data_IF_020112372212
#
_entry.id   IF_020112372212
#
_cell.length_a   1.000
_cell.length_b   1.000
_cell.length_c   1.000
_cell.angle_alpha   90.00
_cell.angle_beta   90.00
_cell.angle_gamma   90.00
#
_symmetry.space_group_name_H-M   'P 1'
#
loop_
_entity.id
_entity.type
_entity.pdbx_description
1 polymer ?
#
# COMPACT_ATOMS: atom_id res chain seq x y z
N UNK A 1 -56.40 -19.37 -18.93
CA UNK A 1 -55.93 -18.92 -20.15
C UNK A 1 -54.56 -19.13 -20.63
N UNK A 2 -54.32 -20.26 -22.36
CA UNK A 2 -53.45 -20.20 -22.61
C UNK A 2 -52.51 -18.55 -22.76
N UNK A 3 -51.08 -19.04 -22.72
CA UNK A 3 -50.21 -19.12 -23.75
C UNK A 3 -48.54 -19.26 -23.94
N UNK A 4 -48.20 -20.14 -24.14
CA UNK A 4 -46.86 -20.21 -24.58
C UNK A 4 -46.60 -19.61 -26.06
N UNK A 5 -44.92 -19.10 -25.65
CA UNK A 5 -44.57 -19.45 -27.23
C UNK A 5 -42.81 -18.91 -26.87
N UNK A 6 -41.87 -19.20 -26.76
CA UNK A 6 -41.14 -20.45 -27.82
C UNK A 6 -40.50 -18.94 -28.69
N UNK A 7 -39.02 -19.08 -29.06
CA UNK A 7 -38.13 -18.61 -29.61
C UNK A 7 -36.80 -18.78 -29.04
N UNK A 8 -36.03 -19.68 -29.48
CA UNK A 8 -34.90 -19.44 -30.76
C UNK A 8 -34.13 -18.45 -31.31
N UNK A 9 -32.42 -18.53 -31.48
CA UNK A 9 -31.52 -19.21 -31.63
C UNK A 9 -30.26 -18.61 -31.65
N UNK A 10 -29.51 -19.64 -31.50
CA UNK A 10 -28.11 -19.57 -32.86
C UNK A 10 -26.69 -18.16 -32.67
N UNK A 11 -25.95 -18.45 -31.96
CA UNK A 11 -24.53 -18.25 -33.10
C UNK A 11 -23.92 -18.74 -32.19
N UNK A 12 -23.08 -19.78 -33.37
CA UNK A 12 -21.84 -20.34 -33.06
C UNK A 12 -21.07 -19.85 -34.56
N UNK A 13 -19.79 -19.27 -34.03
CA UNK A 13 -19.16 -19.03 -35.25
C UNK A 13 -18.36 -19.78 -35.51
N UNK A 14 -17.67 -20.42 -36.47
CA UNK A 14 -16.76 -21.56 -36.57
C UNK A 14 -15.89 -21.09 -37.03
N UNK A 15 -14.86 -21.51 -36.58
CA UNK A 15 -13.48 -21.52 -36.78
C UNK A 15 -12.92 -22.48 -38.50
N UNK A 16 -12.85 -21.64 -39.35
CA UNK A 16 -12.38 -22.48 -40.83
C UNK A 16 -11.25 -22.80 -40.78
N UNK A 17 -10.66 -24.24 -40.96
CA UNK A 17 -9.77 -25.34 -41.38
C UNK A 17 -9.12 -24.69 -42.28
N UNK A 18 -8.01 -24.27 -43.14
CA UNK A 18 -7.48 -23.98 -44.18
C UNK A 18 -6.38 -25.13 -44.46
N UNK A 19 -6.82 -26.62 -45.56
CA UNK A 19 -5.82 -27.58 -45.81
C UNK A 19 -5.51 -26.52 -47.37
N UNK A 20 -3.76 -26.89 -47.64
CA UNK A 20 -3.23 -26.49 -48.68
C UNK A 20 -2.42 -27.78 -48.68
N UNK A 21 -2.80 -28.55 -50.01
CA UNK A 21 -1.90 -29.84 -50.79
C UNK A 21 -1.36 -28.88 -51.71
N UNK A 22 -0.33 -29.29 -51.42
CA UNK A 22 0.76 -28.99 -53.08
C UNK A 22 1.48 -30.58 -53.33
N UNK A 23 1.35 -31.05 -54.09
CA UNK A 23 1.79 -31.49 -55.06
C UNK A 23 2.98 -31.44 -55.96
N UNK A 24 4.01 -31.51 -56.03
CA UNK A 24 5.32 -31.14 -57.14
C UNK A 24 6.37 -31.92 -57.13
N UNK A 25 6.57 -33.37 -58.28
CA UNK A 25 7.65 -33.76 -57.99
C UNK A 25 8.24 -33.23 -59.36
N UNK A 26 9.81 -32.95 -58.76
CA UNK A 26 10.67 -32.07 -60.01
C UNK A 26 12.15 -32.70 -60.07
N UNK A 27 12.40 -33.68 -60.61
CA UNK A 27 14.02 -33.87 -60.22
C UNK A 27 14.96 -33.21 -61.53
N UNK A 28 16.00 -32.51 -60.71
CA UNK A 28 17.02 -32.38 -61.73
C UNK A 28 18.43 -32.52 -60.95
N UNK A 29 19.56 -32.84 -61.46
CA UNK A 29 20.63 -33.17 -60.70
C UNK A 29 21.80 -31.77 -61.49
N UNK A 30 22.25 -31.02 -60.80
CA UNK A 30 23.21 -30.06 -61.37
C UNK A 30 24.25 -29.98 -60.33
N UNK A 31 25.44 -30.37 -59.92
CA UNK A 31 26.33 -29.35 -59.56
C UNK A 31 26.76 -28.44 -59.40
N UNK A 32 26.56 -27.56 -58.17
CA UNK A 32 27.37 -26.22 -57.53
C UNK A 32 28.03 -26.11 -56.25
N UNK A 33 29.24 -26.41 -56.23
CA UNK A 33 30.06 -26.02 -54.85
C UNK A 33 29.50 -25.51 -53.89
N UNK A 34 29.52 -26.39 -53.03
CA UNK A 34 29.22 -25.78 -51.31
C UNK A 34 30.53 -25.29 -51.22
N UNK A 35 30.93 -24.51 -51.01
CA UNK A 35 32.30 -23.68 -50.18
C UNK A 35 31.22 -23.47 -49.07
N UNK A 36 31.78 -24.36 -48.05
CA UNK A 36 31.99 -24.23 -46.35
C UNK A 36 32.69 -23.33 -45.78
N UNK A 37 31.78 -22.10 -46.10
CA UNK A 37 31.90 -20.89 -45.17
C UNK A 37 32.12 -21.22 -43.53
N UNK A 38 33.48 -21.24 -43.14
CA UNK A 38 34.17 -21.62 -41.92
C UNK A 38 32.83 -21.28 -41.20
N UNK A 39 32.14 -22.46 -40.29
CA UNK A 39 31.04 -22.18 -39.36
C UNK A 39 32.33 -21.67 -38.11
N UNK A 40 32.30 -20.34 -37.86
CA UNK A 40 32.68 -19.70 -36.83
C UNK A 40 32.03 -19.78 -35.44
N UNK A 41 32.50 -20.79 -34.80
CA UNK A 41 32.16 -21.71 -33.70
C UNK A 41 32.27 -20.62 -32.58
N UNK A 42 31.00 -20.47 -32.21
CA UNK A 42 30.92 -19.59 -30.50
C UNK A 42 31.96 -20.87 -29.79
N UNK A 43 33.04 -20.35 -29.72
CA UNK A 43 33.83 -20.40 -28.69
C UNK A 43 33.34 -20.70 -27.48
N UNK A 44 32.33 -21.10 -26.80
CA UNK A 44 31.78 -21.10 -25.21
C UNK A 44 32.97 -21.19 -24.39
N UNK A 45 33.63 -20.05 -24.33
CA UNK A 45 34.56 -19.65 -23.34
C UNK A 45 33.88 -20.46 -21.51
N UNK A 46 34.83 -21.44 -20.88
CA UNK A 46 34.34 -22.09 -20.01
C UNK A 46 34.67 -20.87 -18.41
N UNK A 47 33.84 -20.72 -17.62
CA UNK A 47 34.93 -20.40 -16.29
C UNK A 47 35.67 -21.06 -15.73
N UNK A 48 36.37 -20.98 -14.80
CA UNK A 48 37.52 -21.65 -13.98
C UNK A 48 36.52 -22.37 -13.00
N UNK A 49 37.20 -23.38 -12.14
CA UNK A 49 36.19 -23.77 -10.76
C UNK A 49 36.92 -22.06 -9.77
N UNK A 50 38.10 -21.82 -9.72
CA UNK A 50 38.49 -21.05 -8.96
C UNK A 50 37.52 -19.77 -9.21
N UNK A 51 37.57 -19.12 -10.50
CA UNK A 51 37.04 -18.16 -10.78
C UNK A 51 35.59 -17.81 -10.14
N UNK A 52 34.90 -19.20 -10.57
CA UNK A 52 33.69 -18.95 -10.03
C UNK A 52 33.84 -19.49 -7.99
N UNK A 53 34.21 -19.55 -7.59
CA UNK A 53 34.26 -19.68 -5.99
C UNK A 53 34.78 -17.96 -5.48
N UNK A 54 35.71 -17.35 -6.02
CA UNK A 54 35.88 -16.17 -6.36
C UNK A 54 34.71 -15.37 -6.00
N UNK A 55 34.22 -15.56 -7.30
CA UNK A 55 32.57 -14.76 -7.47
C UNK A 55 31.81 -14.92 -6.24
N UNK A 56 31.87 -16.29 -5.90
CA UNK A 56 30.70 -16.42 -5.05
C UNK A 56 31.29 -16.04 -3.51
N UNK A 57 32.59 -15.90 -3.25
CA UNK A 57 32.99 -15.14 -2.00
C UNK A 57 32.59 -13.96 -1.89
N UNK A 58 32.89 -13.12 -3.16
CA UNK A 58 32.64 -11.79 -3.29
C UNK A 58 30.77 -11.51 -2.98
N UNK A 59 29.99 -12.41 -3.83
CA UNK A 59 28.74 -12.05 -3.47
C UNK A 59 27.86 -12.48 -2.25
N UNK A 60 28.62 -13.42 -1.42
CA UNK A 60 28.86 -13.88 -0.22
C UNK A 60 29.36 -12.57 0.86
N UNK A 61 29.99 -12.19 0.77
CA UNK A 61 30.80 -10.61 1.68
C UNK A 61 29.41 -9.53 1.42
N UNK A 62 28.95 -9.49 -0.25
CA UNK A 62 27.88 -8.59 -0.36
C UNK A 62 26.74 -8.69 0.23
N UNK A 63 26.10 -9.49 0.23
CA UNK A 63 25.07 -9.97 0.87
C UNK A 63 25.15 -9.79 2.18
N UNK A 64 25.81 -10.10 2.87
CA UNK A 64 25.84 -10.00 4.62
C UNK A 64 25.69 -8.32 4.54
N UNK A 65 26.00 -7.71 3.71
CA UNK A 65 25.85 -6.30 4.59
C UNK A 65 24.62 -5.45 3.47
N UNK A 66 24.32 -6.01 2.19
CA UNK A 66 22.89 -5.49 1.87
C UNK A 66 21.71 -6.13 2.36
N UNK A 67 21.44 -7.07 3.06
CA UNK A 67 19.99 -7.59 3.25
C UNK A 67 19.68 -6.99 4.52
N UNK A 68 21.03 -6.49 5.54
CA UNK A 68 20.19 -5.78 6.84
C UNK A 68 19.94 -4.41 6.40
N UNK A 69 20.57 -3.64 5.22
CA UNK A 69 21.08 -2.55 4.71
C UNK A 69 18.94 -2.39 4.34
N UNK A 70 18.47 -3.17 3.48
CA UNK A 70 17.34 -3.46 2.55
C UNK A 70 16.10 -3.33 4.00
N UNK A 71 16.38 -4.33 4.88
CA UNK A 71 15.54 -4.36 5.71
C UNK A 71 15.15 -3.35 6.80
N UNK A 72 15.99 -2.39 6.69
CA UNK A 72 16.19 -1.03 7.40
C UNK A 72 15.36 -0.33 6.58
N UNK A 73 15.62 -0.16 5.41
CA UNK A 73 15.10 1.07 4.39
C UNK A 73 13.94 0.45 4.77
N UNK A 74 12.97 -0.98 4.00
CA UNK A 74 11.55 -1.05 4.22
C UNK A 74 10.89 -1.04 5.52
N UNK A 75 11.67 -0.52 6.51
CA UNK A 75 11.16 -0.85 7.63
C UNK A 75 10.87 0.82 8.14
N UNK A 76 11.38 1.78 7.75
CA UNK A 76 11.73 3.21 7.71
C UNK A 76 10.47 3.59 7.08
N UNK A 77 10.65 3.11 5.96
CA UNK A 77 9.50 2.99 4.48
C UNK A 77 8.22 2.94 4.72
N UNK A 78 7.75 1.68 5.78
CA UNK A 78 6.74 1.33 6.61
C UNK A 78 6.31 2.49 7.27
N UNK A 79 7.14 3.11 8.53
CA UNK A 79 6.71 3.89 9.13
C UNK A 79 6.39 4.69 8.34
N UNK A 80 7.58 5.49 7.54
CA UNK A 80 6.98 7.19 6.94
C UNK A 80 5.60 7.30 5.73
N UNK A 81 5.36 5.69 5.55
CA UNK A 81 4.02 5.74 4.81
C UNK A 81 3.18 5.78 5.55
N UNK A 82 3.13 5.23 6.75
CA UNK A 82 1.74 5.00 7.70
C UNK A 82 1.41 6.71 8.64
N UNK A 83 2.77 7.25 8.95
CA UNK A 83 2.60 8.63 9.31
C UNK A 83 2.32 9.19 8.07
N UNK A 84 2.96 9.17 6.95
CA UNK A 84 2.23 10.48 6.29
C UNK A 84 0.73 10.35 5.95
N UNK A 85 0.05 9.07 6.31
CA UNK A 85 -1.14 9.01 5.52
C UNK A 85 -1.77 9.70 6.91
N UNK A 86 -1.93 9.28 7.94
CA UNK A 86 -2.08 9.94 9.02
C UNK A 86 -2.10 11.42 9.23
N UNK A 87 -0.72 11.63 9.15
CA UNK A 87 -0.76 13.21 8.67
C UNK A 87 -1.73 13.83 8.01
N UNK A 88 -1.77 12.84 6.70
CA UNK A 88 -2.43 13.64 5.55
C UNK A 88 -4.13 13.26 6.01
N UNK A 89 -4.48 12.61 6.67
CA UNK A 89 -6.08 12.21 7.37
C UNK A 89 -6.42 13.23 8.17
N UNK A 90 -5.21 13.45 8.86
CA UNK A 90 -5.89 14.97 9.96
C UNK A 90 -5.97 16.59 9.14
N UNK A 91 -5.04 16.56 8.74
CA UNK A 91 -5.32 18.06 7.62
C UNK A 91 -6.12 17.94 6.77
N UNK A 92 -6.48 16.95 6.13
CA UNK A 92 -7.10 16.71 5.32
C UNK A 92 -8.78 16.92 6.18
N UNK A 93 -8.79 16.38 6.88
CA UNK A 93 -10.19 16.07 8.30
C UNK A 93 -10.50 17.70 8.19
N UNK A 94 -9.18 18.62 9.00
CA UNK A 94 -9.25 19.88 9.67
C UNK A 94 -9.66 20.69 8.45
N UNK A 95 -8.90 20.28 7.31
CA UNK A 95 -9.35 20.83 5.99
C UNK A 95 -10.85 21.25 5.67
N UNK A 96 -11.68 19.73 5.43
CA UNK A 96 -13.02 19.91 5.36
C UNK A 96 -13.77 20.30 6.60
N UNK A 97 -13.44 20.56 7.68
CA UNK A 97 -14.27 20.87 8.47
C UNK A 97 -14.23 22.43 8.20
N UNK A 98 -13.20 23.18 8.32
CA UNK A 98 -13.47 24.62 8.01
C UNK A 98 -13.75 25.02 6.55
N UNK A 99 -13.80 23.85 5.47
CA UNK A 99 -14.45 24.53 4.08
C UNK A 99 -16.20 24.11 4.25
N UNK A 100 -16.80 23.25 4.84
CA UNK A 100 -17.99 22.74 4.67
C UNK A 100 -18.59 23.30 5.78
N UNK A 101 -17.74 24.21 7.02
CA UNK A 101 -18.45 24.29 7.94
C UNK A 101 -18.93 23.73 9.10
N UNK A 102 -18.49 22.14 8.92
CA UNK A 102 -19.36 21.40 9.88
C UNK A 102 -18.01 20.60 10.65
N UNK A 103 -18.58 19.99 11.80
CA UNK A 103 -17.48 18.81 12.69
C UNK A 103 -17.38 17.86 11.40
N UNK A 104 -16.27 17.64 11.73
CA UNK A 104 -15.49 16.66 11.10
C UNK A 104 -14.55 15.52 11.80
N UNK A 105 -15.22 14.18 11.84
CA UNK A 105 -14.21 13.40 12.76
C UNK A 105 -13.39 12.62 12.17
N UNK A 106 -11.96 11.95 12.80
CA UNK A 106 -10.76 10.87 12.40
C UNK A 106 -11.24 10.42 13.46
N UNK A 107 -10.90 8.89 13.42
CA UNK A 107 -11.01 7.67 13.84
C UNK A 107 -10.94 6.17 13.45
N UNK A 108 -10.12 5.27 14.25
CA UNK A 108 -10.14 3.95 13.83
C UNK A 108 -11.41 3.34 13.81
N UNK A 109 -11.10 2.13 12.39
CA UNK A 109 -12.39 1.57 12.20
C UNK A 109 -12.48 0.22 11.80
N UNK A 110 -12.80 -0.53 12.14
CA UNK A 110 -12.61 -2.21 11.89
C UNK A 110 -13.65 -2.71 10.35
N UNK A 111 -14.44 -1.56 10.03
CA UNK A 111 -15.65 -1.68 8.88
C UNK A 111 -15.84 -1.04 8.05
N UNK A 112 -14.98 0.28 7.94
CA UNK A 112 -15.00 1.12 7.30
C UNK A 112 -16.29 2.52 7.38
N UNK A 113 -17.22 2.20 8.23
CA UNK A 113 -18.28 2.21 8.28
C UNK A 113 -18.84 3.20 9.83
N UNK A 114 -17.98 2.17 10.72
CA UNK A 114 -18.17 3.13 12.11
C UNK A 114 -16.79 3.08 12.81
N UNK A 115 -16.96 4.09 13.27
CA UNK A 115 -15.82 4.78 14.66
C UNK A 115 -15.33 3.68 15.48
N UNK A 116 -14.20 3.07 15.49
CA UNK A 116 -13.86 1.74 16.49
C UNK A 116 -13.84 2.52 17.85
N UNK A 117 -14.14 2.13 18.72
CA UNK A 117 -13.56 2.36 20.25
C UNK A 117 -12.07 2.43 20.72
N UNK A 118 -11.37 2.31 19.99
CA UNK A 118 -9.73 1.65 20.62
C UNK A 118 -8.36 2.31 19.73
N UNK A 119 -7.78 2.19 20.97
CA UNK A 119 -6.44 2.48 20.65
C UNK A 119 -5.89 2.51 19.99
N UNK A 120 -6.25 1.16 18.68
CA UNK A 120 -5.53 0.63 17.47
C UNK A 120 -6.03 1.27 16.50
N UNK A 121 -4.90 1.85 15.65
CA UNK A 121 -5.24 2.94 14.61
C UNK A 121 -4.36 2.38 13.27
N UNK A 122 -3.71 1.30 13.28
CA UNK A 122 -2.69 0.50 12.30
C UNK A 122 -3.97 -0.74 11.82
N UNK A 123 -5.40 -0.85 12.13
CA UNK A 123 -6.46 -1.89 11.79
C UNK A 123 -7.21 -0.68 10.61
N UNK A 124 -6.80 0.38 10.73
CA UNK A 124 -7.87 1.64 9.33
C UNK A 124 -8.28 2.48 10.25
N UNK A 125 -8.22 3.09 9.36
CA UNK A 125 -8.98 4.87 10.08
C UNK A 125 -10.00 5.51 8.56
N UNK A 126 -10.77 6.37 9.29
CA UNK A 126 -11.81 6.77 8.39
C UNK A 126 -11.68 8.09 8.93
N UNK A 127 -12.20 9.27 8.28
CA UNK A 127 -12.65 10.89 7.96
C UNK A 127 -13.93 10.84 7.30
N UNK A 128 -14.87 11.44 8.66
CA UNK A 128 -16.46 11.67 8.56
C UNK A 128 -16.74 13.05 8.66
N UNK A 129 -18.17 13.56 8.35
CA UNK A 129 -19.20 14.58 8.72
C UNK A 129 -19.53 14.23 10.18
N UNK A 130 -19.41 14.05 11.12
CA UNK A 130 -20.29 14.20 12.41
C UNK A 130 -21.01 14.82 13.10
N UNK A 131 -22.12 14.48 13.37
CA UNK A 131 -23.55 15.48 14.10
C UNK A 131 -23.51 15.17 15.40
N UNK A 132 -22.62 14.60 15.89
CA UNK A 132 -22.64 14.39 16.99
C UNK A 132 -22.30 16.13 17.73
N UNK A 133 -22.59 16.28 18.81
CA UNK A 133 -22.50 17.64 19.57
C UNK A 133 -21.67 17.65 20.67
N UNK A 134 -21.60 16.11 21.64
CA UNK A 134 -20.68 15.68 22.53
C UNK A 134 -20.76 14.01 22.36
N UNK A 135 -19.28 13.60 22.92
CA UNK A 135 -19.54 12.12 23.07
C UNK A 135 -18.92 10.78 22.09
N UNK A 136 -19.61 10.37 21.88
CA UNK A 136 -19.18 9.56 20.06
C UNK A 136 -19.67 10.11 19.38
N UNK A 137 -19.03 9.65 18.21
CA UNK A 137 -19.45 10.30 16.93
C UNK A 137 -20.77 9.67 16.47
N UNK A 138 -21.54 10.64 15.83
CA UNK A 138 -22.11 10.24 14.85
C UNK A 138 -22.11 10.68 13.55
N UNK A 139 -21.74 9.69 12.47
CA UNK A 139 -21.30 9.95 11.47
C UNK A 139 -22.70 10.08 10.60
N UNK A 140 -22.59 11.26 9.80
CA UNK A 140 -23.37 11.20 8.68
C UNK A 140 -22.48 10.48 7.19
N UNK A 141 -21.45 11.11 6.94
CA UNK A 141 -20.87 10.84 5.48
C UNK A 141 -19.39 10.94 5.63
N UNK A 142 -19.14 9.66 5.26
CA UNK A 142 -17.28 9.27 5.54
C UNK A 142 -16.93 9.93 3.71
N UNK A 143 -15.91 10.62 4.29
CA UNK A 143 -14.96 11.76 3.36
C UNK A 143 -13.89 10.82 2.42
N UNK A 144 -13.33 9.99 3.25
CA UNK A 144 -11.87 9.42 3.17
C UNK A 144 -11.54 8.19 4.33
N UNK A 145 -11.60 6.84 3.78
CA UNK A 145 -11.16 5.55 4.61
C UNK A 145 -9.70 5.28 4.27
N UNK A 146 -9.22 5.24 5.18
CA UNK A 146 -7.64 4.43 5.07
C UNK A 146 -7.17 3.43 5.62
N UNK A 147 -6.19 2.84 4.80
CA UNK A 147 -6.18 1.82 4.94
C UNK A 147 -5.65 0.94 6.05
N UNK A 148 -5.81 -0.56 6.79
CA UNK A 148 -5.43 -1.02 7.59
C UNK A 148 -3.32 -0.97 7.24
N UNK A 149 -2.65 0.11 8.30
CA UNK A 149 -0.81 -0.32 8.12
C UNK A 149 -0.27 -1.91 8.70
N UNK A 150 -1.50 -2.96 9.99
CA UNK A 150 -0.96 -3.85 10.07
C UNK A 150 -0.85 -4.97 9.00
N UNK A 151 0.44 -5.99 9.33
CA UNK A 151 1.28 -6.25 10.37
C UNK A 151 2.61 -5.03 9.44
N UNK A 152 2.51 -4.23 8.86
CA UNK A 152 3.62 -3.42 8.45
C UNK A 152 3.99 -2.76 9.19
N UNK A 153 3.31 -1.97 9.38
CA UNK A 153 3.00 -0.61 10.68
C UNK A 153 2.07 -0.68 11.84
N UNK A 154 2.64 -0.48 12.98
CA UNK A 154 1.79 -0.29 14.09
C UNK A 154 1.33 1.16 14.38
N UNK A 155 0.19 1.96 14.70
CA UNK A 155 -0.10 2.70 14.85
C UNK A 155 -0.80 3.06 16.47
N UNK A 156 -0.47 3.27 17.04
CA UNK A 156 -1.13 3.19 18.57
C UNK A 156 -1.25 4.76 19.27
N UNK A 157 -2.49 5.13 19.67
CA UNK A 157 -3.08 6.28 20.02
C UNK A 157 -2.15 6.60 21.70
N UNK A 158 -1.91 7.39 21.65
CA UNK A 158 -1.01 7.63 23.51
C UNK A 158 -2.67 8.08 24.15
N UNK A 159 -2.63 7.79 25.15
CA UNK A 159 -4.13 8.30 25.82
C UNK A 159 -5.03 9.08 25.62
N UNK A 160 -6.22 8.34 25.23
CA UNK A 160 -7.57 9.08 25.31
C UNK A 160 -7.77 8.94 23.87
N UNK A 161 -7.04 8.84 22.94
CA UNK A 161 -7.37 9.06 21.66
C UNK A 161 -8.16 7.72 20.91
N UNK A 162 -9.42 7.67 21.27
CA UNK A 162 -10.41 6.96 20.59
C UNK A 162 -10.28 7.83 19.11
N UNK A 163 -10.96 8.86 18.93
CA UNK A 163 -10.89 9.89 17.86
C UNK A 163 -10.57 11.41 18.01
N UNK A 164 -10.54 12.12 16.84
CA UNK A 164 -10.27 13.57 16.93
C UNK A 164 -11.37 14.35 15.88
N UNK A 165 -12.38 15.05 16.97
CA UNK A 165 -13.01 15.96 15.83
C UNK A 165 -12.52 17.50 15.80
N UNK A 166 -12.34 17.85 14.34
CA UNK A 166 -12.33 19.03 14.04
C UNK A 166 -13.58 19.85 14.00
N UNK A 167 -13.52 20.96 14.90
CA UNK A 167 -14.87 21.83 14.75
C UNK A 167 -14.69 22.94 13.35
N UNK A 168 -15.63 23.62 13.30
CA UNK A 168 -16.08 24.22 11.88
C UNK A 168 -14.86 25.95 12.19
N UNK A 169 -14.41 25.83 13.74
CA UNK A 169 -13.09 26.75 13.93
C UNK A 169 -11.61 26.34 13.23
N UNK A 170 -11.65 25.10 13.23
CA UNK A 170 -10.48 24.31 13.05
C UNK A 170 -9.77 23.89 14.14
N UNK A 171 -10.55 24.15 15.70
CA UNK A 171 -9.94 23.41 16.38
C UNK A 171 -10.48 22.02 16.87
N UNK A 172 -9.80 21.06 17.47
CA UNK A 172 -10.18 19.71 18.13
C UNK A 172 -10.63 19.67 19.12
N UNK A 173 -11.62 19.07 19.19
CA UNK A 173 -12.73 18.74 20.53
C UNK A 173 -12.02 17.42 20.63
N UNK A 174 -12.02 16.62 21.77
CA UNK A 174 -11.88 15.62 22.66
C UNK A 174 -12.15 16.41 23.76
N UNK A 175 -12.80 15.10 24.50
CA UNK A 175 -13.88 15.44 26.02
C UNK A 175 -12.66 15.56 27.21
N UNK A 176 -13.32 16.66 28.15
CA UNK A 176 -12.38 17.13 28.99
C UNK A 176 -11.51 16.51 29.77
N UNK A 177 -11.04 15.78 30.00
CA UNK A 177 -10.25 14.68 30.24
C UNK A 177 -8.84 14.41 29.49
N UNK A 178 -8.82 15.52 28.02
CA UNK A 178 -7.17 15.16 27.59
C UNK A 178 -6.76 16.79 27.49
N UNK A 179 -5.26 16.28 28.14
CA UNK A 179 -4.34 17.29 28.15
C UNK A 179 -4.41 18.17 26.63
N UNK A 180 -3.02 19.26 26.51
CA UNK A 180 -3.00 20.04 25.62
C UNK A 180 -2.86 19.73 23.65
N UNK A 181 -2.58 18.43 24.27
CA UNK A 181 -2.08 17.82 22.88
C UNK A 181 -2.22 16.27 23.09
N UNK A 182 -2.92 15.34 21.64
CA UNK A 182 -2.64 14.38 21.72
C UNK A 182 -2.20 13.19 20.41
N UNK A 183 -1.29 12.67 20.51
CA UNK A 183 -0.16 11.95 19.89
C UNK A 183 -0.92 10.35 19.64
N UNK A 184 -0.59 9.83 18.33
CA UNK A 184 -0.41 8.91 17.71
C UNK A 184 0.99 8.20 17.57
N UNK A 185 1.27 7.12 17.83
CA UNK A 185 2.86 6.96 17.79
C UNK A 185 2.86 5.34 16.83
N UNK A 186 3.34 5.57 15.47
CA UNK A 186 3.67 5.02 14.56
C UNK A 186 5.14 4.28 14.87
N UNK A 187 5.09 2.97 14.68
CA UNK A 187 6.68 2.19 14.94
C UNK A 187 6.11 0.77 13.66
N UNK A 188 7.14 -0.26 13.81
CA UNK A 188 7.20 -1.47 12.65
C UNK A 188 7.99 -2.46 14.00
N UNK A 189 7.96 -3.58 13.10
CA UNK A 189 8.88 -4.74 13.72
C UNK A 189 10.05 -4.39 13.58
N UNK A 190 10.97 -4.82 14.60
CA UNK A 190 12.24 -4.57 14.15
C UNK A 190 12.99 -2.76 14.28
N UNK A 191 12.08 -2.13 14.62
CA UNK A 191 12.32 -0.48 15.02
C UNK A 191 13.52 -0.73 15.81
N UNK A 192 14.51 0.43 15.22
CA UNK A 192 15.46 0.54 16.46
C UNK A 192 16.17 2.09 16.65
N UNK A 193 16.21 2.80 18.04
CA UNK A 193 16.36 3.97 18.59
C UNK A 193 15.25 5.11 18.44
N UNK A 194 15.39 5.63 17.33
CA UNK A 194 14.49 6.85 17.24
C UNK A 194 13.86 7.09 15.81
N UNK A 195 13.62 6.00 15.30
CA UNK A 195 13.18 5.57 14.09
C UNK A 195 11.21 5.63 14.01
N UNK A 196 10.44 5.26 15.41
CA UNK A 196 9.42 5.86 15.50
C UNK A 196 9.08 7.41 15.12
N UNK A 197 7.76 7.22 14.91
CA UNK A 197 7.17 8.60 14.87
C UNK A 197 5.98 9.24 15.82
N UNK A 198 6.06 9.95 15.87
CA UNK A 198 4.63 10.60 16.30
C UNK A 198 3.64 11.38 15.66
N UNK A 199 3.02 11.23 15.29
CA UNK A 199 2.04 12.53 15.34
C UNK A 199 1.16 12.72 16.12
N UNK A 200 1.20 14.28 15.80
CA UNK A 200 0.58 15.05 17.17
C UNK A 200 -0.49 16.05 16.96
N UNK A 201 -1.61 16.04 17.58
CA UNK A 201 -2.48 17.15 17.11
C UNK A 201 -2.65 17.64 18.55
N UNK A 202 -2.39 18.90 18.56
CA UNK A 202 -3.04 20.02 19.65
C UNK A 202 -4.26 20.55 19.42
N UNK A 203 -4.92 21.28 20.96
CA UNK A 203 -6.22 21.47 20.91
C UNK A 203 -6.54 22.75 20.05
N UNK A 204 -5.70 23.53 18.79
CA UNK A 204 -5.96 24.33 18.43
C UNK A 204 -6.27 23.73 16.59
N UNK A 205 -5.77 22.10 16.73
CA UNK A 205 -5.91 21.15 15.59
C UNK A 205 -4.51 21.20 14.55
N UNK A 206 -3.43 22.04 15.47
CA UNK A 206 -2.35 21.77 14.19
C UNK A 206 -1.39 20.37 14.30
N UNK A 207 -1.25 20.10 13.57
CA UNK A 207 -1.17 18.47 13.11
C UNK A 207 0.38 18.98 12.98
N UNK A 208 1.46 17.70 13.45
CA UNK A 208 2.77 17.37 13.15
C UNK A 208 2.83 16.12 13.50
N UNK A 209 4.63 16.00 12.80
CA UNK A 209 5.34 14.65 13.23
C UNK A 209 6.34 15.16 13.64
N UNK A 210 6.84 14.14 14.48
CA UNK A 210 8.20 14.33 15.16
C UNK A 210 9.01 12.92 15.31
N UNK A 211 10.14 12.64 15.20
CA UNK A 211 11.04 11.50 16.06
C UNK A 211 10.65 11.05 17.26
N UNK A 212 10.37 9.79 17.42
CA UNK A 212 10.25 9.28 18.53
C UNK A 212 10.89 7.97 18.70
N UNK A 213 11.40 7.16 20.24
CA UNK A 213 11.81 6.04 20.51
C UNK A 213 10.51 4.84 20.04
N UNK A 214 11.05 3.96 19.53
CA UNK A 214 10.74 2.97 19.37
C UNK A 214 9.67 2.13 20.60
N UNK A 215 8.70 1.57 20.65
CA UNK A 215 8.45 1.04 21.38
C UNK A 215 7.92 -0.11 21.79
#
# INVERSE_FOLDING_TARGET
>A
MRKRLKGDARLQAGVSSHTIAHTGLGADPGHTQHRFGRSAGFSVAGFTLIELLIALAVVAILTTIAIPSMADLIRRNRIAVANNDLVAAFQHARAEALNRGRPVTVCPTLDQATCANQADWSVGWLVAIDTATTGAPNLQQILQVGEASAPSARAIAEAGAGHFRFAPTGQVEWGVAGGAERAIRVDASGCKNQEARRVIVNRIGRVRSEPAPCA
#
